data_IF_037504055684
#
_entry.id   IF_037504055684
#
_cell.length_a   1.000
_cell.length_b   1.000
_cell.length_c   1.000
_cell.angle_alpha   90.00
_cell.angle_beta   90.00
_cell.angle_gamma   90.00
#
_symmetry.space_group_name_H-M   'P 1'
#
loop_
_entity.id
_entity.type
_entity.pdbx_description
1 polymer ?
#
# COMPACT_ATOMS: atom_id res chain seq x y z
N UNK A 1 0.59 -14.89 0.11
CA UNK A 1 0.84 -14.22 1.82
C UNK A 1 0.03 -13.25 2.27
N UNK A 2 0.12 -12.26 1.78
CA UNK A 2 -0.95 -10.98 2.36
C UNK A 2 -2.61 -11.72 2.41
N UNK A 3 -3.24 -12.35 1.39
CA UNK A 3 -4.30 -12.43 1.03
C UNK A 3 -4.68 -13.87 2.58
N UNK A 4 -3.48 -14.37 2.43
CA UNK A 4 -3.52 -15.83 3.44
C UNK A 4 -4.35 -14.97 4.96
N UNK A 5 -3.25 -14.13 5.31
CA UNK A 5 -3.64 -13.34 6.52
C UNK A 5 -5.01 -12.59 6.55
N UNK A 6 -5.57 -12.37 5.48
CA UNK A 6 -6.91 -11.69 5.35
C UNK A 6 -7.85 -12.87 5.47
N UNK A 7 -7.75 -13.89 4.98
CA UNK A 7 -8.39 -15.02 5.48
C UNK A 7 -8.17 -15.95 6.79
N UNK A 8 -7.46 -15.34 7.81
CA UNK A 8 -7.23 -15.95 9.16
C UNK A 8 -6.32 -17.18 9.02
N UNK A 9 -5.67 -17.51 8.11
CA UNK A 9 -4.08 -17.89 8.26
C UNK A 9 -3.01 -17.47 8.78
N UNK A 10 -3.20 -16.56 9.60
CA UNK A 10 -2.21 -15.44 10.12
C UNK A 10 -1.02 -16.49 11.29
N UNK A 11 -1.74 -17.68 11.84
CA UNK A 11 -1.25 -18.71 12.86
C UNK A 11 -1.00 -19.62 12.18
N UNK A 12 -0.85 -19.73 11.23
CA UNK A 12 -0.12 -21.01 9.99
C UNK A 12 0.73 -20.64 10.18
N UNK A 13 2.03 -21.65 10.77
CA UNK A 13 3.23 -21.00 10.99
C UNK A 13 4.11 -20.66 9.93
N UNK A 14 4.24 -21.17 8.64
CA UNK A 14 4.56 -20.33 7.50
C UNK A 14 4.85 -19.21 7.07
N UNK A 15 3.22 -18.89 7.40
CA UNK A 15 3.06 -17.29 7.44
C UNK A 15 2.98 -16.51 8.55
N UNK A 16 2.78 -16.59 9.73
CA UNK A 16 3.41 -15.96 11.35
C UNK A 16 4.87 -15.76 10.72
N UNK A 17 5.94 -16.98 10.06
CA UNK A 17 6.74 -16.85 10.43
C UNK A 17 7.42 -15.39 8.77
N UNK A 18 7.29 -15.90 7.98
CA UNK A 18 7.02 -14.90 7.07
C UNK A 18 6.68 -13.19 7.16
N UNK A 19 5.23 -13.14 8.40
CA UNK A 19 4.82 -11.87 8.43
C UNK A 19 5.47 -11.27 9.75
N UNK A 20 6.07 -12.23 10.56
CA UNK A 20 7.47 -11.64 12.00
C UNK A 20 8.84 -11.33 10.96
N UNK A 21 9.29 -11.73 9.89
CA UNK A 21 9.98 -11.74 9.61
C UNK A 21 9.88 -9.97 8.17
N UNK A 22 9.30 -10.24 7.51
CA UNK A 22 8.97 -9.00 7.11
C UNK A 22 8.55 -7.25 7.80
N UNK A 23 7.77 -7.51 8.95
CA UNK A 23 7.93 -6.69 10.40
C UNK A 23 8.99 -6.16 10.02
N UNK A 24 9.75 -7.35 10.90
CA UNK A 24 11.41 -7.13 11.24
C UNK A 24 12.36 -5.85 10.13
N UNK A 25 11.77 -6.27 8.55
CA UNK A 25 12.45 -5.81 7.80
C UNK A 25 12.42 -4.26 7.33
N UNK A 26 10.60 -4.09 7.61
CA UNK A 26 10.39 -2.78 7.29
C UNK A 26 10.44 -1.86 8.38
N UNK A 27 10.17 -2.76 9.98
CA UNK A 27 10.43 -1.76 10.78
C UNK A 27 11.84 -1.22 10.86
N UNK A 28 12.91 -1.98 10.59
CA UNK A 28 14.24 -1.52 10.96
C UNK A 28 14.37 0.09 9.47
N UNK A 29 13.68 -0.17 8.23
CA UNK A 29 13.60 0.68 7.52
C UNK A 29 13.04 2.06 8.29
N UNK A 30 11.68 1.96 8.70
CA UNK A 30 11.24 2.85 9.25
C UNK A 30 11.53 3.65 10.68
N UNK A 31 11.91 2.78 11.37
CA UNK A 31 13.03 3.75 12.52
C UNK A 31 14.08 4.09 12.13
N UNK A 32 14.70 4.00 10.85
CA UNK A 32 15.97 5.02 10.33
C UNK A 32 15.47 5.98 9.94
N UNK A 33 14.09 6.58 9.53
CA UNK A 33 13.62 7.62 8.76
C UNK A 33 14.11 7.87 7.90
N UNK A 34 14.71 6.98 6.61
CA UNK A 34 15.53 7.53 5.46
C UNK A 34 14.97 7.26 4.70
N UNK A 35 14.79 7.70 3.64
CA UNK A 35 13.87 8.57 2.26
C UNK A 35 14.77 9.03 1.42
N UNK A 36 16.58 8.55 0.95
CA UNK A 36 16.99 8.64 -0.05
C UNK A 36 17.06 6.86 -0.13
N UNK A 37 16.00 6.89 -1.23
CA UNK A 37 15.71 5.77 -1.63
C UNK A 37 16.42 4.92 -2.60
N UNK A 38 17.26 5.94 -3.53
CA UNK A 38 17.74 6.19 -4.96
C UNK A 38 19.38 6.23 -4.74
N UNK A 39 19.44 5.36 -5.79
CA UNK A 39 21.46 4.95 -6.15
C UNK A 39 22.05 6.34 -6.23
N UNK A 40 23.05 7.06 -5.73
CA UNK A 40 23.77 7.96 -6.10
C UNK A 40 24.70 7.48 -7.77
N UNK A 41 25.71 8.37 -7.58
CA UNK A 41 26.29 8.59 -9.10
C UNK A 41 27.36 7.30 -8.64
N UNK A 42 28.18 7.12 -7.71
CA UNK A 42 28.71 6.30 -7.04
C UNK A 42 28.16 4.83 -7.33
N UNK A 43 27.41 4.49 -6.77
CA UNK A 43 26.48 3.30 -6.76
C UNK A 43 25.87 3.04 -8.40
N UNK A 44 26.18 3.86 -9.13
CA UNK A 44 25.23 3.44 -10.83
C UNK A 44 26.45 3.70 -11.63
N UNK A 45 27.53 3.47 -11.07
CA UNK A 45 29.07 3.59 -12.16
C UNK A 45 29.10 2.00 -11.59
N UNK A 46 28.44 1.15 -10.84
CA UNK A 46 28.22 -0.24 -10.65
C UNK A 46 27.39 -0.69 -11.27
N UNK A 47 26.36 -0.35 -12.04
CA UNK A 47 25.32 -0.85 -13.34
C UNK A 47 26.59 -1.06 -14.66
N UNK A 48 26.27 -2.18 -15.00
CA UNK A 48 26.86 -2.84 -17.02
C UNK A 48 26.82 -1.80 -17.53
N UNK A 49 27.94 -1.19 -17.96
CA UNK A 49 28.39 0.20 -18.73
C UNK A 49 28.19 -0.64 -20.58
N UNK A 50 27.92 -1.61 -20.87
CA UNK A 50 27.70 -1.94 -22.03
C UNK A 50 25.75 -1.69 -22.35
N UNK A 51 25.12 -1.44 -21.35
CA UNK A 51 23.75 -0.85 -21.54
C UNK A 51 23.60 0.23 -21.02
N UNK A 52 23.91 1.08 -22.47
CA UNK A 52 23.89 3.06 -22.68
C UNK A 52 22.36 3.44 -22.17
N UNK A 53 21.47 2.08 -22.24
CA UNK A 53 19.93 2.30 -21.78
C UNK A 53 19.58 2.48 -20.23
N UNK A 54 20.79 2.04 -19.62
CA UNK A 54 20.26 2.16 -18.29
C UNK A 54 20.89 3.18 -17.46
N UNK A 55 22.08 4.05 -18.51
CA UNK A 55 22.69 5.34 -17.67
C UNK A 55 21.75 6.23 -18.63
N UNK A 56 21.06 6.40 -19.23
CA UNK A 56 20.32 7.51 -19.67
C UNK A 56 19.61 7.67 -18.46
N UNK A 57 20.00 9.53 -18.75
CA UNK A 57 18.96 10.22 -17.51
C UNK A 57 17.85 10.80 -17.00
N UNK A 58 16.79 9.98 -17.32
CA UNK A 58 15.88 9.63 -16.68
C UNK A 58 15.31 8.60 -15.58
N UNK A 59 16.44 6.97 -15.48
CA UNK A 59 16.02 6.49 -15.09
C UNK A 59 16.44 6.28 -13.91
N UNK A 60 15.25 5.60 -12.67
CA UNK A 60 15.60 5.99 -11.65
C UNK A 60 16.23 4.74 -10.91
N UNK A 61 16.85 4.34 -9.76
CA UNK A 61 17.68 3.05 -9.73
C UNK A 61 17.72 3.07 -7.80
N UNK A 62 16.31 2.22 -7.46
CA UNK A 62 16.82 1.83 -5.70
C UNK A 62 18.20 1.33 -5.66
N UNK A 63 18.44 1.86 -4.34
CA UNK A 63 19.54 1.71 -3.76
C UNK A 63 19.80 0.03 -3.52
N UNK A 64 20.47 -0.34 -3.54
CA UNK A 64 21.25 -2.21 -3.42
C UNK A 64 20.39 -2.75 -2.35
N UNK A 65 20.45 -1.78 -1.25
CA UNK A 65 20.06 -2.25 -0.33
C UNK A 65 18.63 -2.65 0.29
N UNK A 66 17.44 -2.41 -0.96
CA UNK A 66 16.34 -2.08 -1.68
C UNK A 66 16.29 -3.54 -2.57
N UNK A 67 16.97 -4.33 -3.33
CA UNK A 67 17.07 -4.90 -4.67
C UNK A 67 16.53 -6.22 -4.32
N UNK A 68 16.42 -7.04 -3.15
CA UNK A 68 15.71 -8.07 -3.19
C UNK A 68 14.00 -7.56 -2.35
N UNK A 69 12.98 -8.67 -3.23
CA UNK A 69 12.13 -8.54 -2.50
C UNK A 69 11.78 -9.16 -1.02
N UNK A 70 13.59 -9.35 -0.56
CA UNK A 70 13.42 -9.66 0.86
C UNK A 70 14.94 -8.98 1.18
N UNK A 71 15.11 -7.67 1.03
CA UNK A 71 16.50 -7.14 1.41
C UNK A 71 16.63 -6.57 2.79
N UNK A 72 18.30 -6.31 2.52
CA UNK A 72 18.51 -6.10 4.34
C UNK A 72 17.83 -4.94 4.54
N UNK A 73 17.17 -3.89 3.53
CA UNK A 73 15.65 -2.91 3.79
C UNK A 73 14.63 -3.67 2.58
N UNK A 74 13.31 -3.62 2.86
CA UNK A 74 12.25 -3.86 2.15
C UNK A 74 11.57 -2.62 1.75
N UNK A 75 11.63 -2.44 0.57
CA UNK A 75 10.42 -1.05 0.52
C UNK A 75 8.97 -1.50 0.59
N UNK A 76 8.22 -0.62 1.97
CA UNK A 76 7.01 -1.09 1.34
C UNK A 76 6.09 -1.10 0.35
N UNK A 77 5.35 -2.39 0.02
CA UNK A 77 4.44 -2.31 -1.05
C UNK A 77 2.89 -2.43 -0.12
N UNK A 78 2.29 -2.39 -1.83
CA UNK A 78 0.44 -1.89 -0.85
C UNK A 78 0.14 -3.73 -0.54
N UNK A 79 0.69 -4.57 -0.70
CA UNK A 79 0.56 -6.09 -0.25
C UNK A 79 0.88 -6.01 0.82
N UNK A 80 2.23 -5.16 1.49
CA UNK A 80 2.62 -5.16 3.14
C UNK A 80 1.33 -4.60 3.79
N UNK A 81 1.02 -3.24 3.47
CA UNK A 81 -0.03 -2.29 4.10
C UNK A 81 -1.62 -3.16 4.23
N UNK A 82 -1.91 -4.13 3.20
CA UNK A 82 -2.68 -4.78 3.19
C UNK A 82 -2.76 -6.05 4.42
N UNK A 83 -1.81 -6.70 4.06
CA UNK A 83 -1.47 -7.57 5.29
C UNK A 83 -1.79 -7.14 6.60
N UNK A 84 -0.89 -5.98 6.97
CA UNK A 84 -0.85 -5.23 7.91
C UNK A 84 -2.31 -4.20 8.64
N UNK A 85 -2.98 -4.56 7.63
CA UNK A 85 -4.45 -4.21 7.84
C UNK A 85 -5.34 -5.05 8.77
N UNK A 86 -4.75 -6.58 8.41
CA UNK A 86 -5.69 -7.85 8.78
C UNK A 86 -5.04 -8.54 9.64
N UNK A 87 -3.67 -7.89 9.99
CA UNK A 87 -3.10 -8.78 11.38
C UNK A 87 -3.75 -8.59 12.45
N UNK A 88 -3.71 -9.63 13.37
CA UNK A 88 -4.37 -9.93 14.44
C UNK A 88 -3.80 -8.36 15.61
N UNK A 89 -4.32 -7.94 16.48
CA UNK A 89 -3.97 -6.50 17.41
C UNK A 89 -3.92 -6.95 18.41
N UNK A 90 -3.80 -8.43 19.30
CA UNK A 90 -3.73 -8.77 20.16
C UNK A 90 -1.89 -8.74 21.51
N UNK A 91 -1.19 -8.28 20.11
CA UNK A 91 0.11 -8.18 20.42
C UNK A 91 0.69 -6.67 19.99
N UNK A 92 1.48 -6.26 21.44
CA UNK A 92 1.24 -4.76 21.42
C UNK A 92 2.58 -4.13 20.97
N UNK A 93 3.69 -5.60 20.81
CA UNK A 93 4.63 -4.98 20.63
C UNK A 93 4.93 -5.04 19.06
N UNK A 94 3.72 -5.88 18.16
CA UNK A 94 4.03 -6.12 16.77
C UNK A 94 2.99 -4.65 16.90
N UNK A 95 1.80 -4.33 17.03
CA UNK A 95 1.04 -3.13 17.04
C UNK A 95 2.01 -2.44 16.67
N UNK A 96 2.93 -1.82 18.31
CA UNK A 96 3.70 -0.94 17.62
C UNK A 96 4.73 -0.08 16.53
N UNK A 97 5.33 -1.50 16.09
CA UNK A 97 6.45 -1.88 14.84
C UNK A 97 5.63 -1.14 13.82
N UNK A 98 4.08 -1.91 13.64
CA UNK A 98 3.29 -1.97 12.89
C UNK A 98 2.81 -0.54 12.52
N UNK A 99 2.86 0.43 13.47
CA UNK A 99 2.24 1.81 13.71
C UNK A 99 3.55 2.88 13.03
N UNK A 100 4.84 2.17 13.28
CA UNK A 100 6.15 3.13 13.00
C UNK A 100 6.07 2.49 11.42
N UNK A 101 5.54 1.74 10.72
CA UNK A 101 5.81 1.19 9.15
C UNK A 101 4.17 2.25 9.07
N UNK A 102 3.83 1.93 8.86
CA UNK A 102 2.22 2.78 8.69
C UNK A 102 2.93 4.58 8.41
N UNK A 103 3.72 4.92 9.77
CA UNK A 103 4.20 6.73 9.78
C UNK A 103 5.05 6.58 8.68
N UNK A 104 5.76 5.72 8.68
CA UNK A 104 6.95 5.58 7.47
C UNK A 104 6.31 6.09 6.36
N UNK A 105 5.12 5.00 5.86
CA UNK A 105 4.63 5.14 4.09
C UNK A 105 3.70 6.13 4.57
N UNK A 106 3.10 7.15 5.76
CA UNK A 106 2.51 8.28 5.20
C UNK A 106 3.38 9.64 5.04
N UNK A 107 4.60 9.13 5.37
CA UNK A 107 5.45 10.34 4.76
C UNK A 107 5.65 10.59 3.79
N UNK A 108 5.59 11.84 3.54
CA UNK A 108 5.52 13.12 2.15
C UNK A 108 7.09 12.45 1.17
N UNK A 109 8.03 12.22 1.97
CA UNK A 109 9.55 11.49 1.11
C UNK A 109 8.76 10.66 1.04
N UNK A 110 8.51 9.55 1.19
CA UNK A 110 8.11 8.58 0.55
C UNK A 110 6.84 8.20 -0.01
N UNK A 111 5.71 8.95 0.13
CA UNK A 111 4.52 9.55 -0.83
C UNK A 111 5.12 9.82 -2.21
N UNK A 112 6.03 11.25 -2.27
CA UNK A 112 6.92 11.52 -3.55
C UNK A 112 7.69 11.03 -4.27
N UNK A 113 7.84 9.71 -3.81
CA UNK A 113 8.29 8.54 -4.81
C UNK A 113 8.21 8.74 -5.91
N UNK A 114 8.70 9.03 -7.48
CA UNK A 114 8.22 8.82 -8.80
C UNK A 114 8.38 7.87 -9.03
N UNK A 115 8.79 6.49 -8.66
CA UNK A 115 9.01 5.22 -8.72
C UNK A 115 10.53 4.91 -9.23
N UNK A 116 10.51 3.76 -9.81
CA UNK A 116 12.11 3.04 -10.60
C UNK A 116 11.92 1.90 -10.91
N UNK A 117 13.74 1.87 -11.04
CA UNK A 117 13.58 0.05 -10.99
C UNK A 117 14.53 -0.44 -9.99
N UNK A 118 14.42 -1.48 -10.03
CA UNK A 118 15.65 -2.41 -9.05
C UNK A 118 16.37 -3.33 -10.02
N UNK A 119 17.56 -2.81 -9.76
CA UNK A 119 18.08 -4.08 -10.52
C UNK A 119 18.87 -5.20 -10.34
N UNK A 120 18.86 -6.34 -10.93
CA UNK A 120 18.78 -7.81 -10.94
C UNK A 120 20.13 -7.75 -11.15
N UNK A 121 21.34 -8.43 -10.32
CA UNK A 121 22.91 -8.74 -10.91
C UNK A 121 22.93 -10.18 -11.35
N UNK A 122 22.24 -10.73 -10.78
CA UNK A 122 21.79 -12.39 -11.38
C UNK A 122 21.15 -12.49 -12.74
N UNK A 123 20.18 -11.68 -13.05
CA UNK A 123 19.42 -11.40 -14.39
C UNK A 123 20.14 -10.62 -15.08
N UNK A 124 21.22 -9.71 -14.87
CA UNK A 124 21.53 -8.66 -15.38
C UNK A 124 20.32 -7.88 -16.45
N UNK A 125 19.41 -7.44 -15.56
CA UNK A 125 18.03 -6.45 -15.95
C UNK A 125 17.12 -5.88 -14.87
N UNK A 126 17.16 -5.05 -15.25
CA UNK A 126 16.09 -4.02 -14.42
C UNK A 126 14.60 -4.62 -14.02
N UNK A 127 14.39 -4.59 -13.19
CA UNK A 127 12.47 -4.55 -12.72
C UNK A 127 12.27 -3.35 -12.64
N UNK A 128 11.16 -3.15 -12.69
CA UNK A 128 10.00 -1.96 -12.82
C UNK A 128 9.61 -2.21 -11.27
N UNK A 129 9.66 -0.95 -10.50
CA UNK A 129 9.31 -0.94 -9.10
C UNK A 129 8.42 0.18 -8.87
N UNK A 130 7.06 0.71 -9.87
CA UNK A 130 6.69 1.36 -9.78
C UNK A 130 6.06 1.96 -8.78
N UNK A 131 5.03 2.86 -8.31
CA UNK A 131 4.23 2.95 -7.75
C UNK A 131 3.35 2.37 -7.50
N UNK A 132 2.74 1.76 -8.09
CA UNK A 132 1.39 0.54 -8.26
C UNK A 132 1.77 -0.02 -7.39
N UNK A 133 3.46 -0.58 -7.15
CA UNK A 133 3.97 -1.60 -5.93
C UNK A 133 4.26 -1.03 -4.58
N UNK A 134 4.16 -0.09 -4.86
CA UNK A 134 4.80 0.74 -3.27
C UNK A 134 4.06 1.15 -2.46
N UNK A 135 3.40 1.13 -1.35
CA UNK A 135 2.51 1.82 -0.33
C UNK A 135 1.98 3.25 -0.79
N UNK A 136 2.39 3.54 -2.07
CA UNK A 136 2.38 4.84 -1.71
C UNK A 136 0.66 5.03 -2.05
N UNK A 137 0.17 6.18 -1.59
CA UNK A 137 -1.18 6.62 -1.48
C UNK A 137 -1.82 6.73 -2.69
N UNK A 138 -3.08 7.02 -2.90
CA UNK A 138 -3.94 7.13 -4.14
C UNK A 138 -3.69 8.84 -4.44
N UNK A 139 -3.22 8.79 -5.51
CA UNK A 139 -3.30 10.93 -6.01
C UNK A 139 -4.72 11.07 -5.96
N UNK A 140 -4.68 12.97 -5.57
CA UNK A 140 -6.12 13.27 -6.25
C UNK A 140 -6.56 12.61 -7.62
N UNK A 141 -7.44 12.28 -8.33
CA UNK A 141 -8.28 11.53 -8.82
C UNK A 141 -8.33 10.20 -9.43
N UNK A 142 -7.43 9.63 -8.82
CA UNK A 142 -7.03 8.10 -8.68
C UNK A 142 -8.04 7.51 -7.40
N UNK A 143 -9.31 7.82 -7.47
CA UNK A 143 -10.53 7.70 -6.47
C UNK A 143 -11.07 6.31 -6.41
N UNK A 144 -10.69 5.06 -7.66
CA UNK A 144 -11.08 4.30 -7.41
C UNK A 144 -10.53 2.92 -6.04
N UNK A 145 -9.34 3.88 -5.39
CA UNK A 145 -9.06 2.94 -4.55
C UNK A 145 -9.12 3.77 -3.43
N UNK A 146 -9.62 4.53 -3.34
CA UNK A 146 -9.62 5.94 -2.38
C UNK A 146 -10.68 4.69 -0.75
N UNK A 147 -11.76 4.24 -0.98
CA UNK A 147 -12.24 3.46 -0.26
C UNK A 147 -11.16 2.58 0.91
N UNK A 148 -10.90 1.50 -0.23
CA UNK A 148 -9.67 0.26 0.02
C UNK A 148 -8.90 1.22 1.20
N UNK A 149 -8.12 2.42 0.82
CA UNK A 149 -7.14 2.68 1.48
C UNK A 149 -7.43 2.92 2.61
N UNK A 150 -8.46 3.74 2.73
CA UNK A 150 -9.61 4.46 4.03
C UNK A 150 -9.71 3.28 4.57
N UNK A 151 -10.60 2.22 4.43
CA UNK A 151 -10.65 0.95 5.45
C UNK A 151 -9.26 0.56 5.93
N UNK A 152 -8.31 0.02 4.88
CA UNK A 152 -6.93 -0.40 5.43
C UNK A 152 -6.38 0.73 6.08
N UNK A 153 -6.13 1.77 6.28
CA UNK A 153 -5.73 3.24 7.31
C UNK A 153 -6.14 2.99 8.17
N UNK A 154 -7.91 3.00 8.73
CA UNK A 154 -8.48 2.68 9.62
C UNK A 154 -8.23 2.25 10.57
N UNK A 155 -6.94 1.38 10.72
CA UNK A 155 -6.56 0.09 11.04
C UNK A 155 -5.49 0.67 11.92
N UNK A 156 -4.92 1.88 11.64
CA UNK A 156 -3.58 2.10 12.48
C UNK A 156 -4.27 3.90 13.12
N UNK A 157 -3.75 3.70 14.46
CA UNK A 157 -3.65 5.20 14.87
C UNK A 157 -2.78 6.54 13.75
N UNK A 158 -1.90 6.07 13.29
CA UNK A 158 -1.20 6.42 12.73
C UNK A 158 -1.76 7.31 11.40
N UNK A 159 -2.26 6.24 10.70
CA UNK A 159 -3.46 6.42 9.38
C UNK A 159 -4.65 7.07 10.02
N UNK A 160 -5.31 6.94 11.00
CA UNK A 160 -6.64 7.69 11.23
C UNK A 160 -6.31 9.84 11.34
N UNK A 161 -4.94 9.74 11.75
CA UNK A 161 -4.50 10.80 12.35
C UNK A 161 -3.80 11.74 10.92
N UNK A 162 -3.77 10.70 9.86
CA UNK A 162 -2.96 11.45 8.66
C UNK A 162 -4.19 12.66 7.94
N UNK A 163 -3.47 13.30 7.11
CA UNK A 163 -3.66 14.33 6.59
C UNK A 163 -4.93 14.30 5.65
N UNK A 164 -4.32 12.96 4.86
CA UNK A 164 -4.72 12.14 3.47
C UNK A 164 -6.18 11.09 4.43
N UNK A 165 -6.16 10.59 5.10
CA UNK A 165 -6.71 9.67 5.67
C UNK A 165 -8.23 11.19 6.15
N UNK A 166 -7.72 12.20 6.61
CA UNK A 166 -8.84 13.24 6.95
C UNK A 166 -9.35 13.84 6.08
N UNK A 167 -8.85 13.95 4.68
CA UNK A 167 -9.40 14.67 3.85
C UNK A 167 -10.08 13.19 2.96
N UNK A 168 -9.92 12.35 2.67
CA UNK A 168 -10.68 11.05 2.42
C UNK A 168 -11.87 10.85 2.82
N UNK A 169 -11.69 10.88 4.25
CA UNK A 169 -12.88 10.72 4.96
C UNK A 169 -14.22 12.54 4.82
N UNK A 170 -13.51 13.30 4.93
CA UNK A 170 -14.14 14.59 4.70
C UNK A 170 -14.77 14.12 3.18
N UNK A 171 -14.13 13.88 1.98
CA UNK A 171 -14.94 13.88 0.78
C UNK A 171 -15.99 12.50 0.96
N UNK A 172 -15.73 11.27 1.67
CA UNK A 172 -17.07 10.07 1.45
C UNK A 172 -17.95 10.92 2.55
N UNK A 173 -17.83 11.61 3.66
CA UNK A 173 -18.67 12.06 4.06
C UNK A 173 -19.92 12.75 2.92
N UNK A 174 -19.08 13.76 2.57
CA UNK A 174 -19.95 14.61 1.56
C UNK A 174 -20.84 14.04 0.82
N UNK A 175 -20.96 12.76 0.46
CA UNK A 175 -22.07 11.46 -0.01
C UNK A 175 -22.66 11.29 0.44
N UNK A 176 -23.35 11.18 1.74
CA UNK A 176 -24.35 11.72 2.40
C UNK A 176 -25.47 12.08 1.62
N UNK A 177 -26.57 10.84 2.36
CA UNK A 177 -28.05 11.33 1.23
C UNK A 177 -28.80 11.77 2.77
N UNK A 178 -30.27 12.61 2.38
CA UNK A 178 -31.06 12.94 3.22
C UNK A 178 -31.47 11.73 4.11
N UNK A 179 -31.19 10.87 3.67
CA UNK A 179 -31.43 9.62 5.04
C UNK A 179 -30.45 8.95 5.86
N UNK A 180 -29.59 9.30 5.61
CA UNK A 180 -28.27 8.83 6.69
C UNK A 180 -27.59 8.40 6.09
N UNK A 181 -27.65 7.80 4.82
CA UNK A 181 -27.41 6.67 3.95
C UNK A 181 -26.33 7.34 3.30
N UNK A 182 -25.27 6.39 2.05
CA UNK A 182 -24.11 7.02 1.36
C UNK A 182 -24.35 6.45 -0.05
N UNK A 183 -23.88 7.54 -0.91
CA UNK A 183 -24.11 7.13 -2.39
C UNK A 183 -22.95 7.58 -3.52
N UNK A 184 -21.80 6.83 -3.36
CA UNK A 184 -20.64 7.11 -3.80
C UNK A 184 -20.41 6.86 -5.57
N UNK A 185 -19.43 7.72 -6.07
CA UNK A 185 -19.97 7.57 -7.57
C UNK A 185 -19.21 5.95 -8.03
N UNK A 186 -19.98 5.89 -8.83
CA UNK A 186 -20.10 4.44 -9.05
C UNK A 186 -18.52 4.32 -9.62
N UNK A 187 -17.34 4.90 -9.86
CA UNK A 187 -15.87 4.76 -9.79
C UNK A 187 -15.37 4.42 -8.51
N UNK A 188 -15.73 5.20 -7.40
CA UNK A 188 -15.05 4.63 -5.94
C UNK A 188 -15.46 2.95 -5.76
N UNK A 189 -16.09 2.27 -6.38
CA UNK A 189 -17.09 0.96 -6.28
C UNK A 189 -16.38 -0.16 -7.04
N UNK A 190 -15.71 0.25 -8.16
CA UNK A 190 -15.82 0.09 -9.42
C UNK A 190 -14.13 -0.96 -9.55
N UNK A 191 -14.59 -2.18 -9.54
CA UNK A 191 -13.43 -3.37 -9.48
C UNK A 191 -12.54 -3.37 -10.93
N UNK A 192 -11.95 -2.40 -11.18
CA UNK A 192 -11.26 -2.69 -12.81
C UNK A 192 -9.84 -3.73 -12.67
N UNK A 193 -10.38 -4.12 -14.52
CA UNK A 193 -8.86 -5.32 -14.43
C UNK A 193 -7.99 -4.42 -14.58
N UNK A 194 -7.65 -3.18 -14.41
CA UNK A 194 -6.51 -2.64 -14.72
C UNK A 194 -5.59 -2.22 -13.56
N UNK A 195 -4.64 -2.64 -12.89
CA UNK A 195 -3.72 -2.43 -11.99
C UNK A 195 -3.55 -1.80 -10.69
N UNK A 196 -4.33 -2.97 -9.85
CA UNK A 196 -3.69 -2.74 -8.54
C UNK A 196 -4.22 -4.18 -7.46
N UNK A 197 -2.85 -5.02 -7.19
CA UNK A 197 -3.29 -5.66 -6.19
C UNK A 197 -3.45 -7.23 -7.44
N UNK A 198 -2.73 -7.81 -8.13
CA UNK A 198 -2.57 -8.45 -9.23
C UNK A 198 -3.27 -9.84 -8.99
N UNK A 199 -4.01 -9.98 -9.90
CA UNK A 199 -5.21 -11.36 -10.38
C UNK A 199 -5.84 -11.86 -8.90
N UNK A 200 -6.43 -11.15 -8.54
CA UNK A 200 -7.69 -11.41 -7.56
C UNK A 200 -8.76 -9.67 -7.26
N UNK A 201 -9.04 -9.30 -7.91
CA UNK A 201 -8.34 -7.25 -7.29
C UNK A 201 -9.75 -6.91 -6.74
N UNK A 202 -8.85 -5.95 -5.70
CA UNK A 202 -9.52 -5.57 -4.76
C UNK A 202 -10.95 -6.31 -3.41
N UNK A 203 -10.95 -7.37 -3.83
CA UNK A 203 -11.20 -8.86 -3.03
C UNK A 203 -12.89 -8.53 -2.57
N UNK A 204 -13.51 -7.49 -3.22
CA UNK A 204 -15.04 -8.31 -3.02
C UNK A 204 -15.48 -9.09 -4.85
N UNK A 205 -16.52 -9.67 -4.52
CA UNK A 205 -16.72 -10.38 -5.45
C UNK A 205 -16.68 -9.93 -7.20
N UNK A 206 -15.74 -8.79 -7.38
CA UNK A 206 -15.66 -7.78 -9.19
C UNK A 206 -17.47 -7.75 -9.42
N UNK A 207 -17.90 -7.68 -8.11
CA UNK A 207 -19.58 -6.50 -8.38
C UNK A 207 -19.69 -5.08 -8.82
N UNK A 208 -19.83 -4.92 -9.97
CA UNK A 208 -20.16 -3.45 -10.32
C UNK A 208 -21.61 -3.25 -10.08
N UNK A 209 -22.20 -2.69 -9.27
CA UNK A 209 -23.37 -2.28 -8.65
C UNK A 209 -24.50 -1.98 -10.09
N UNK A 210 -24.84 -3.30 -10.18
CA UNK A 210 -26.19 -3.12 -11.43
C UNK A 210 -27.11 -1.42 -11.27
N UNK A 211 -27.86 -1.05 -10.28
CA UNK A 211 -28.60 -0.51 -10.41
C UNK A 211 -28.26 0.88 -8.90
N UNK A 212 -28.92 2.11 -9.08
CA UNK A 212 -28.72 3.13 -8.53
C UNK A 212 -28.80 2.65 -6.68
N UNK A 213 -29.34 1.22 -6.39
CA UNK A 213 -30.02 0.98 -5.01
C UNK A 213 -28.88 0.53 -4.28
N UNK A 214 -28.24 -0.93 -5.05
CA UNK A 214 -27.22 -1.74 -4.93
C UNK A 214 -25.74 -0.43 -4.64
N UNK A 215 -25.84 0.72 -5.37
CA UNK A 215 -24.58 1.26 -5.51
C UNK A 215 -25.33 2.18 -3.83
N UNK A 216 -26.00 2.90 -3.55
CA UNK A 216 -26.04 3.14 -2.03
C UNK A 216 -26.01 2.29 -0.99
N UNK A 217 -26.42 0.71 -1.22
CA UNK A 217 -26.15 -0.23 -0.14
C UNK A 217 -24.81 -0.17 -0.01
N UNK A 218 -23.73 -0.58 -0.84
CA UNK A 218 -22.72 -0.99 -1.28
C UNK A 218 -22.06 0.16 -0.09
N UNK A 219 -22.17 1.94 -0.48
CA UNK A 219 -21.54 2.77 -0.19
C UNK A 219 -21.83 2.92 1.23
N UNK A 220 -23.04 2.73 1.55
CA UNK A 220 -23.69 2.74 3.10
C UNK A 220 -22.67 1.89 3.51
N UNK A 221 -22.54 0.63 3.23
CA UNK A 221 -21.67 -0.50 3.61
C UNK A 221 -20.46 -0.11 4.20
N UNK A 222 -19.31 0.23 3.05
CA UNK A 222 -17.83 0.79 2.93
C UNK A 222 -18.46 1.54 3.94
N UNK A 223 -18.98 2.76 4.09
CA UNK A 223 -18.62 3.97 4.96
C UNK A 223 -19.39 3.71 6.81
N UNK A 224 -20.19 2.63 6.83
CA UNK A 224 -19.94 2.02 7.86
C UNK A 224 -19.29 1.05 8.54
N UNK A 225 -18.66 0.39 7.76
CA UNK A 225 -16.74 -0.56 7.79
C UNK A 225 -15.92 0.35 8.26
N UNK A 226 -15.60 1.72 7.86
CA UNK A 226 -14.70 2.71 7.94
C UNK A 226 -14.71 3.18 9.30
N UNK A 227 -16.17 3.62 9.37
CA UNK A 227 -16.52 4.01 10.80
C UNK A 227 -16.93 2.99 12.16
N UNK A 228 -16.69 1.89 11.74
CA UNK A 228 -16.82 0.75 12.69
C UNK A 228 -14.94 0.28 13.49
N UNK A 229 -14.26 0.53 12.62
CA UNK A 229 -12.76 0.74 12.57
C UNK A 229 -12.33 1.74 13.06
N UNK A 230 -12.87 2.83 13.36
CA UNK A 230 -12.71 4.39 14.17
C UNK A 230 -12.85 4.41 15.27
N UNK A 231 -14.01 3.42 15.67
CA UNK A 231 -14.86 3.24 17.59
C UNK A 231 -13.67 2.81 17.99
#
# INVERSE_FOLDING_TARGET
MPFLVRLGYDSEPRIADWMAKRIEVLYKLAISENYDLYMGESERQCLPANQSTLHESPKLFYQQRFERHWGILGLPTCYDLYALAYLPKDNSLIRQKVESIVTYILHLAFQDTPGGYIWNPQLHRPYAAGRVFLACLPRVGELEKLVLFLEMLAQFDSGRVSDWFQWGMTLLDSFSTEHGTYCFPRKYLSEKHSYYLYAGMHMGLGEVPRDSRALELESTFRMARIKKLIE
#
